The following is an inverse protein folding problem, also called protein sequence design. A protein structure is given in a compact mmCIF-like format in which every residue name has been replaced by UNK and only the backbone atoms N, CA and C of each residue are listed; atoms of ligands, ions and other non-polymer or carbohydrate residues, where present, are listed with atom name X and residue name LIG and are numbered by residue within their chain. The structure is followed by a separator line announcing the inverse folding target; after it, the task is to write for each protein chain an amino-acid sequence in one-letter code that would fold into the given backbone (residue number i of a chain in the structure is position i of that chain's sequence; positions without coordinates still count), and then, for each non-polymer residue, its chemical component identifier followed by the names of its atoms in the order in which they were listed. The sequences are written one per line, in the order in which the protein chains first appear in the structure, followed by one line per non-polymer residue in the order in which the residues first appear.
data_IF_067606389565
#
_entry.id   IF_067606389565
#
_cell.length_a   1.000
_cell.length_b   1.000
_cell.length_c   1.000
_cell.angle_alpha   90.00
_cell.angle_beta   90.00
_cell.angle_gamma   90.00
#
_symmetry.space_group_name_H-M   'P 1'
#
loop_
_entity.id
_entity.type
_entity.pdbx_description
1 polymer ?
#
# COMPACT_ATOMS: atom_id res chain seq x y z
N UNK A 1 24.90 4.53 -55.10
CA UNK A 1 25.18 3.28 -54.47
C UNK A 1 24.30 3.37 -52.86
N UNK A 2 23.22 3.62 -53.12
CA UNK A 2 22.33 3.55 -51.43
C UNK A 2 21.78 1.82 -51.28
N UNK A 3 21.89 1.94 -49.73
CA UNK A 3 22.27 1.40 -49.09
C UNK A 3 20.76 0.70 -48.13
N UNK A 4 19.95 0.06 -48.87
CA UNK A 4 18.37 -0.04 -48.38
C UNK A 4 18.91 -1.06 -47.06
N UNK A 5 18.14 -0.11 -46.04
CA UNK A 5 17.74 -0.15 -45.19
C UNK A 5 16.44 -1.78 -44.78
N UNK A 6 16.55 -3.17 -43.95
CA UNK A 6 15.54 -3.68 -43.99
C UNK A 6 14.49 -2.87 -43.13
N UNK A 7 13.15 -3.11 -43.41
CA UNK A 7 11.56 -2.85 -43.11
C UNK A 7 11.52 -4.01 -41.73
N UNK A 8 11.35 -3.37 -40.78
CA UNK A 8 10.73 -3.70 -39.64
C UNK A 8 9.48 -3.36 -39.47
N UNK A 9 8.83 -5.18 -39.64
CA UNK A 9 7.18 -4.96 -39.59
C UNK A 9 6.87 -5.27 -37.85
N UNK A 10 6.38 -4.03 -37.83
CA UNK A 10 5.25 -3.97 -36.30
C UNK A 10 3.75 -5.11 -36.46
N UNK A 11 4.39 -5.71 -35.33
CA UNK A 11 2.78 -6.42 -35.49
C UNK A 11 2.06 -5.86 -33.87
N UNK A 12 1.34 -5.27 -34.45
CA UNK A 12 0.13 -4.86 -33.36
C UNK A 12 -0.47 -5.98 -32.87
N UNK A 13 -0.12 -5.67 -31.32
CA UNK A 13 -0.46 -6.78 -30.04
C UNK A 13 -1.62 -6.49 -29.59
N UNK A 14 -2.35 -6.21 -30.27
CA UNK A 14 -3.51 -5.68 -29.68
C UNK A 14 -4.55 -6.97 -28.46
N UNK A 15 -4.43 -6.15 -27.49
CA UNK A 15 -4.93 -7.12 -26.26
C UNK A 15 -5.98 -6.89 -25.92
N UNK A 16 -6.70 -8.45 -25.79
CA UNK A 16 -8.04 -8.13 -25.88
C UNK A 16 -9.03 -8.07 -24.43
N UNK A 17 -8.04 -6.80 -23.72
CA UNK A 17 -8.27 -6.84 -22.12
C UNK A 17 -9.47 -5.51 -22.08
N UNK A 18 -9.88 -4.65 -22.24
CA UNK A 18 -10.41 -3.19 -22.64
C UNK A 18 -11.97 -3.99 -22.93
N UNK A 19 -12.21 -4.72 -23.66
CA UNK A 19 -13.78 -4.98 -24.05
C UNK A 19 -14.50 -5.50 -22.70
N UNK A 20 -13.56 -6.05 -21.66
CA UNK A 20 -14.58 -6.92 -20.80
C UNK A 20 -14.35 -5.48 -19.56
N UNK A 21 -13.99 -4.98 -19.15
CA UNK A 21 -14.14 -3.65 -17.86
C UNK A 21 -15.17 -2.75 -18.74
N UNK A 22 -15.45 -2.63 -19.70
CA UNK A 22 -16.57 -1.28 -19.90
C UNK A 22 -17.90 -2.04 -19.61
N UNK A 23 -18.16 -3.32 -19.51
CA UNK A 23 -19.57 -4.30 -19.98
C UNK A 23 -20.04 -4.19 -18.20
N UNK A 24 -19.11 -4.73 -17.29
CA UNK A 24 -18.89 -4.24 -15.68
C UNK A 24 -19.60 -3.14 -15.45
N UNK A 25 -19.05 -2.19 -15.58
CA UNK A 25 -19.88 -0.92 -15.22
C UNK A 25 -21.21 -0.43 -15.67
N UNK A 26 -21.65 -0.75 -16.36
CA UNK A 26 -22.87 -0.75 -17.43
C UNK A 26 -23.62 -1.47 -16.51
N UNK A 27 -23.54 -2.94 -16.79
CA UNK A 27 -24.54 -3.97 -15.91
C UNK A 27 -24.07 -3.59 -14.71
N UNK A 28 -23.58 -3.29 -14.02
CA UNK A 28 -23.87 -2.61 -12.38
C UNK A 28 -24.64 -1.69 -12.02
N UNK A 29 -24.18 -0.20 -12.81
CA UNK A 29 -25.48 0.70 -12.76
C UNK A 29 -26.84 0.76 -13.20
N UNK A 30 -27.04 -0.59 -14.25
CA UNK A 30 -28.56 -1.09 -14.58
C UNK A 30 -29.01 -1.25 -13.58
N UNK A 31 -28.55 -2.64 -12.71
CA UNK A 31 -28.68 -3.04 -11.28
C UNK A 31 -28.99 -2.14 -10.44
N UNK A 32 -27.92 -0.96 -10.19
CA UNK A 32 -28.32 -0.11 -9.30
C UNK A 32 -29.66 0.83 -9.51
N UNK A 33 -30.00 0.77 -10.49
CA UNK A 33 -31.07 1.95 -10.97
C UNK A 33 -32.60 0.95 -10.79
N UNK A 34 -32.71 -0.45 -11.61
CA UNK A 34 -33.22 -1.06 -11.12
C UNK A 34 -33.99 -1.34 -9.50
N UNK A 35 -32.81 -1.37 -8.70
CA UNK A 35 -33.12 -1.95 -7.52
C UNK A 35 -33.77 -0.42 -6.68
N UNK A 36 -32.98 0.86 -6.93
CA UNK A 36 -33.50 1.68 -6.53
C UNK A 36 -34.96 1.95 -6.88
N UNK A 37 -35.51 1.75 -8.31
CA UNK A 37 -37.09 1.94 -8.45
C UNK A 37 -37.84 0.84 -8.37
N UNK A 38 -37.25 -0.35 -7.65
CA UNK A 38 -38.27 -1.48 -7.26
C UNK A 38 -38.29 -1.09 -5.63
N UNK A 39 -37.60 -0.31 -4.47
CA UNK A 39 -37.11 0.33 -3.74
C UNK A 39 -38.30 1.27 -3.30
N UNK A 40 -38.45 1.95 -4.49
CA UNK A 40 -39.20 3.25 -4.39
C UNK A 40 -40.87 2.68 -4.41
N UNK A 41 -41.19 1.71 -5.38
CA UNK A 41 -42.35 1.32 -5.25
C UNK A 41 -42.31 0.91 -4.40
N UNK A 42 -41.75 -0.21 -3.65
CA UNK A 42 -42.18 -0.74 -2.15
C UNK A 42 -42.39 0.10 -1.19
N UNK A 43 -42.00 0.96 -1.00
CA UNK A 43 -41.79 2.08 -0.23
C UNK A 43 -43.13 2.76 -0.26
N UNK A 44 -43.76 3.03 -1.07
CA UNK A 44 -45.06 3.90 -2.17
C UNK A 44 -46.16 3.09 -1.29
N UNK A 45 -46.28 1.82 -1.64
CA UNK A 45 -47.05 0.82 -1.30
C UNK A 45 -47.37 0.96 0.40
N UNK A 46 -46.16 0.28 0.63
CA UNK A 46 -46.39 0.32 2.74
C UNK A 46 -46.94 1.87 3.01
N UNK A 47 -46.19 2.69 2.39
CA UNK A 47 -46.91 4.56 2.90
C UNK A 47 -48.33 4.27 2.94
N UNK A 48 -49.29 3.44 1.35
CA UNK A 48 -50.33 3.65 1.21
C UNK A 48 -51.20 2.71 2.18
N UNK A 49 -50.69 1.34 2.05
CA UNK A 49 -51.18 0.88 3.06
C UNK A 49 -51.35 1.17 4.23
N UNK A 50 -50.25 1.49 4.79
CA UNK A 50 -50.36 2.61 6.19
C UNK A 50 -51.26 3.56 6.74
N UNK A 51 -51.37 4.12 5.35
CA UNK A 51 -52.53 5.75 5.40
C UNK A 51 -54.10 4.93 5.45
N UNK A 52 -54.22 3.84 4.97
CA UNK A 52 -55.34 3.26 4.90
C UNK A 52 -55.87 2.81 6.09
N UNK A 53 -54.96 2.11 6.76
CA UNK A 53 -55.62 1.52 7.97
C UNK A 53 -55.28 2.29 9.25
N UNK A 54 -54.34 3.27 9.23
CA UNK A 54 -54.02 3.82 10.50
C UNK A 54 -54.80 4.17 11.44
N UNK A 55 -55.95 4.76 10.99
CA UNK A 55 -57.64 5.21 11.84
C UNK A 55 -58.30 4.30 12.42
N UNK A 56 -57.78 2.66 12.48
CA UNK A 56 -58.53 1.48 13.03
C UNK A 56 -58.10 0.23 13.55
N UNK A 57 -57.84 0.41 14.91
CA UNK A 57 -56.72 -0.21 15.79
C UNK A 57 -57.09 -2.03 15.38
N UNK A 58 -58.10 -2.53 15.02
CA UNK A 58 -57.74 -3.91 14.64
C UNK A 58 -57.23 -3.90 12.95
N UNK A 59 -57.36 -3.22 12.34
CA UNK A 59 -56.87 -2.97 10.89
C UNK A 59 -55.18 -3.15 11.03
N UNK A 60 -55.06 -2.02 12.30
CA UNK A 60 -53.91 -1.79 12.43
C UNK A 60 -52.95 -3.67 12.93
N UNK A 61 -53.73 -3.99 13.87
CA UNK A 61 -53.14 -4.59 14.27
C UNK A 61 -53.31 -6.26 13.18
N UNK A 62 -53.98 -6.51 12.32
CA UNK A 62 -53.85 -7.03 11.73
C UNK A 62 -52.42 -7.40 10.44
N UNK A 63 -52.40 -5.73 9.99
CA UNK A 63 -51.70 -5.81 8.84
C UNK A 63 -50.30 -5.69 9.57
N UNK A 64 -50.14 -5.60 11.08
CA UNK A 64 -49.10 -5.83 11.68
C UNK A 64 -48.69 -7.30 11.68
N UNK A 65 -49.61 -8.27 12.00
CA UNK A 65 -48.97 -9.32 12.00
C UNK A 65 -48.95 -10.34 10.52
N UNK A 66 -49.68 -9.50 9.88
CA UNK A 66 -49.51 -9.65 8.23
C UNK A 66 -47.93 -9.65 7.93
N UNK A 67 -47.78 -8.57 8.27
CA UNK A 67 -45.88 -7.82 7.97
C UNK A 67 -44.91 -8.92 8.95
N UNK A 68 -45.29 -9.21 9.78
CA UNK A 68 -44.44 -10.01 11.36
C UNK A 68 -44.60 -11.31 10.43
N UNK A 69 -45.53 -12.28 9.71
CA UNK A 69 -45.34 -13.35 8.53
C UNK A 69 -44.81 -12.81 7.58
N UNK A 70 -45.21 -12.31 6.56
CA UNK A 70 -44.29 -11.92 5.75
C UNK A 70 -42.39 -11.91 5.76
N UNK A 71 -42.35 -11.19 6.57
CA UNK A 71 -41.12 -10.71 7.37
C UNK A 71 -40.34 -12.36 7.88
N UNK A 72 -40.95 -13.58 8.85
CA UNK A 72 -40.78 -14.20 9.10
C UNK A 72 -40.63 -15.23 7.28
N UNK A 73 -41.71 -15.44 6.39
CA UNK A 73 -41.14 -15.88 5.16
C UNK A 73 -40.20 -15.58 4.86
N UNK A 74 -39.91 -14.50 4.37
CA UNK A 74 -38.90 -13.79 3.26
C UNK A 74 -37.29 -13.98 3.99
N UNK A 75 -37.26 -14.34 5.40
CA UNK A 75 -36.25 -14.50 6.34
C UNK A 75 -36.30 -16.22 6.64
N UNK A 76 -36.90 -16.58 6.54
CA UNK A 76 -36.81 -17.97 6.65
C UNK A 76 -35.88 -18.40 6.11
N UNK A 77 -35.81 -18.85 4.98
CA UNK A 77 -34.95 -18.87 3.75
C UNK A 77 -33.12 -18.33 3.76
N UNK A 78 -32.65 -17.92 4.87
CA UNK A 78 -31.37 -17.73 4.96
C UNK A 78 -30.91 -16.78 4.06
N UNK A 79 -31.89 -15.52 3.63
CA UNK A 79 -30.86 -14.09 3.34
C UNK A 79 -30.46 -13.40 4.71
N UNK A 80 -30.22 -14.02 5.35
CA UNK A 80 -29.36 -12.97 6.91
C UNK A 80 -28.13 -12.76 6.25
N UNK A 81 -27.69 -11.44 5.68
CA UNK A 81 -26.24 -10.75 5.59
C UNK A 81 -25.68 -10.61 6.52
N UNK A 82 -25.87 -11.57 7.71
CA UNK A 82 -24.59 -11.86 8.87
C UNK A 82 -23.20 -11.88 8.46
N UNK A 83 -22.94 -11.63 9.07
CA UNK A 83 -20.94 -11.51 9.34
C UNK A 83 -20.45 -12.87 8.95
N UNK A 84 -21.10 -13.81 9.86
CA UNK A 84 -21.66 -15.46 9.44
C UNK A 84 -21.39 -16.03 8.42
N UNK A 85 -22.32 -15.66 7.60
CA UNK A 85 -22.99 -16.04 6.23
C UNK A 85 -21.63 -15.42 5.43
N UNK A 86 -21.34 -14.31 5.68
CA UNK A 86 -20.46 -13.90 4.66
C UNK A 86 -18.56 -14.44 4.45
N UNK A 87 -18.69 -14.41 6.19
CA UNK A 87 -17.85 -15.19 6.52
C UNK A 87 -17.87 -16.94 5.98
N UNK A 88 -18.81 -17.95 5.53
CA UNK A 88 -18.68 -18.95 4.94
C UNK A 88 -18.42 -19.23 3.66
N UNK A 89 -18.97 -18.23 2.83
CA UNK A 89 -18.76 -18.16 1.25
C UNK A 89 -17.80 -17.30 1.10
N UNK A 90 -16.86 -17.22 1.97
CA UNK A 90 -15.45 -16.84 2.14
C UNK A 90 -14.83 -17.86 2.26
N UNK A 91 -15.39 -18.53 3.27
CA UNK A 91 -14.35 -19.83 3.41
C UNK A 91 -14.63 -20.72 2.16
N UNK A 92 -15.88 -21.19 1.54
CA UNK A 92 -16.36 -22.05 0.70
C UNK A 92 -15.30 -21.55 -1.17
N UNK A 93 -15.08 -20.18 -1.12
CA UNK A 93 -14.89 -20.01 -2.27
C UNK A 93 -13.65 -20.32 -2.41
N UNK A 94 -12.45 -20.29 -1.32
CA UNK A 94 -11.26 -20.17 -0.46
C UNK A 94 -10.92 -21.69 -0.46
N UNK A 95 -12.24 -22.20 -0.40
CA UNK A 95 -11.46 -24.04 0.34
C UNK A 95 -10.92 -24.20 1.30
N UNK A 96 -11.04 -23.11 2.41
CA UNK A 96 -10.03 -22.75 3.46
C UNK A 96 -10.84 -22.62 4.68
N UNK A 97 -10.87 -22.54 6.08
CA UNK A 97 -11.21 -22.30 7.13
C UNK A 97 -10.83 -21.01 7.45
N UNK A 98 -11.42 -19.40 7.43
CA UNK A 98 -10.31 -18.23 8.49
C UNK A 98 -9.45 -19.00 9.57
N UNK A 99 -8.05 -18.46 9.22
CA UNK A 99 -7.35 -18.92 10.81
C UNK A 99 -7.92 -17.78 11.88
N UNK A 100 -8.05 -18.39 13.11
CA UNK A 100 -8.60 -18.04 14.61
C UNK A 100 -7.66 -17.17 14.36
N UNK A 101 -6.45 -17.01 14.61
CA UNK A 101 -5.59 -15.60 14.95
C UNK A 101 -4.54 -15.44 13.65
N UNK A 102 -4.60 -14.32 13.56
CA UNK A 102 -3.16 -14.11 12.43
C UNK A 102 -2.78 -12.72 13.16
N UNK A 103 -1.21 -13.53 13.15
CA UNK A 103 0.25 -13.11 13.07
C UNK A 103 0.51 -12.10 11.73
N UNK A 104 0.24 -10.85 12.50
CA UNK A 104 0.68 -9.22 10.92
C UNK A 104 2.19 -9.35 11.88
N UNK A 105 3.29 -9.70 10.90
CA UNK A 105 4.65 -9.26 11.31
C UNK A 105 4.42 -8.00 10.19
N UNK A 106 5.26 -6.88 11.03
CA UNK A 106 5.74 -5.64 10.33
C UNK A 106 6.29 -5.89 8.69
N UNK A 107 6.24 -5.09 8.11
CA UNK A 107 7.37 -5.51 6.68
C UNK A 107 9.05 -5.39 7.21
N UNK A 108 9.55 -6.14 5.97
CA UNK A 108 10.85 -6.09 6.30
C UNK A 108 11.54 -4.91 6.22
N UNK A 109 12.21 -3.65 7.03
CA UNK A 109 12.85 -2.70 6.81
C UNK A 109 13.74 -2.76 5.67
N UNK A 110 13.09 -2.23 4.79
CA UNK A 110 13.84 -2.19 3.50
C UNK A 110 14.71 -0.74 3.28
N UNK A 111 15.75 -0.43 3.33
CA UNK A 111 16.73 0.94 3.00
C UNK A 111 15.71 1.87 1.73
N UNK A 112 15.16 2.61 1.49
CA UNK A 112 14.83 3.27 0.61
C UNK A 112 15.59 4.15 0.37
N UNK A 113 15.84 5.65 -0.57
CA UNK A 113 16.09 6.29 -0.97
C UNK A 113 15.83 7.63 0.55
N UNK A 114 16.69 7.65 0.69
CA UNK A 114 16.73 8.69 2.30
C UNK A 114 16.70 8.08 3.54
N UNK A 115 16.70 6.74 3.55
CA UNK A 115 16.98 5.97 4.66
C UNK A 115 18.37 6.40 5.49
N UNK A 116 19.65 6.91 4.66
CA UNK A 116 20.67 6.92 5.04
C UNK A 116 20.85 7.92 5.31
N UNK A 117 21.66 8.13 7.30
CA UNK A 117 22.05 9.66 7.55
C UNK A 117 22.58 10.61 6.50
N UNK A 118 22.33 11.77 7.11
CA UNK A 118 22.38 13.04 6.00
C UNK A 118 24.57 12.88 6.27
N UNK A 119 24.66 13.36 5.17
CA UNK A 119 26.23 13.76 4.71
C UNK A 119 26.59 15.13 5.53
N UNK A 120 27.32 14.81 6.54
CA UNK A 120 28.27 15.80 7.11
C UNK A 120 28.27 17.15 6.75
N UNK A 121 28.55 18.17 6.53
CA UNK A 121 29.19 19.28 6.07
C UNK A 121 30.54 19.38 6.37
N UNK A 122 31.41 20.23 5.72
CA UNK A 122 32.76 20.69 6.06
C UNK A 122 32.88 21.34 7.47
N UNK A 123 31.86 22.54 7.44
CA UNK A 123 31.98 23.01 9.34
C UNK A 123 31.49 22.19 10.18
N UNK A 124 30.61 21.02 9.75
CA UNK A 124 30.56 19.82 10.81
C UNK A 124 31.55 19.06 10.86
N UNK A 125 32.36 19.00 9.79
CA UNK A 125 33.67 18.15 10.42
C UNK A 125 34.49 18.67 10.95
N UNK A 126 34.90 20.02 10.38
CA UNK A 126 35.62 20.76 11.14
C UNK A 126 35.60 21.36 13.07
N UNK A 127 34.20 21.37 13.14
CA UNK A 127 33.77 21.23 14.15
C UNK A 127 33.66 20.30 15.32
N UNK A 128 33.51 19.01 14.71
CA UNK A 128 33.96 17.49 15.17
C UNK A 128 35.17 17.21 15.26
N UNK A 129 36.33 17.91 14.15
CA UNK A 129 37.19 17.79 14.40
C UNK A 129 37.87 18.40 15.39
N UNK A 130 37.60 19.73 15.85
CA UNK A 130 37.97 20.74 16.63
C UNK A 130 37.30 19.85 18.52
N UNK A 131 36.43 19.30 18.28
CA UNK A 131 35.99 19.13 19.65
C UNK A 131 37.06 17.94 19.73
N UNK A 132 37.81 16.98 19.11
CA UNK A 132 38.56 15.90 19.82
C UNK A 132 39.64 16.78 20.08
N UNK A 133 39.94 15.81 21.66
CA UNK A 133 41.51 16.00 21.81
C UNK A 133 42.50 15.83 21.21
N UNK A 134 43.72 16.56 21.05
CA UNK A 134 44.58 16.51 20.35
C UNK A 134 45.68 15.37 21.43
N UNK A 135 46.23 14.67 20.40
CA UNK A 135 47.39 13.95 20.65
C UNK A 135 49.06 14.09 20.46
N UNK A 136 50.00 13.41 21.21
CA UNK A 136 51.32 13.65 20.88
C UNK A 136 51.33 12.48 19.74
N UNK A 137 52.04 12.95 18.41
CA UNK A 137 52.49 11.46 17.63
C UNK A 137 54.00 10.90 17.84
N UNK A 138 53.97 9.76 17.82
CA UNK A 138 54.76 9.10 18.43
C UNK A 138 56.00 9.49 17.38
N UNK A 139 55.67 9.28 16.20
CA UNK A 139 56.90 9.60 14.93
C UNK A 139 57.57 11.47 14.47
N UNK A 140 56.59 12.01 14.61
CA UNK A 140 57.28 13.71 14.77
C UNK A 140 57.07 14.34 15.95
N UNK A 141 56.39 13.31 17.04
CA UNK A 141 56.47 14.01 18.31
C UNK A 141 55.40 15.21 18.91
N UNK A 142 54.74 15.89 17.50
CA UNK A 142 54.04 16.86 17.97
C UNK A 142 52.77 16.60 18.46
N UNK A 143 52.01 17.52 18.88
CA UNK A 143 50.53 17.52 19.17
C UNK A 143 49.61 17.64 18.45
N UNK A 144 48.89 17.20 17.99
CA UNK A 144 47.58 17.75 16.92
C UNK A 144 46.61 16.18 16.76
N UNK A 145 45.85 16.34 15.83
CA UNK A 145 44.96 15.79 15.00
C UNK A 145 44.96 14.73 14.10
N UNK A 146 46.71 14.02 14.17
CA UNK A 146 46.91 12.92 13.51
C UNK A 146 47.92 12.25 14.74
N UNK A 147 48.34 10.64 14.04
CA UNK A 147 48.67 9.76 14.88
C UNK A 147 50.24 9.65 14.18
N UNK A 148 50.92 8.34 14.52
CA UNK A 148 51.99 7.76 13.69
C UNK A 148 51.70 7.43 12.60
N UNK A 149 50.55 6.64 12.04
CA UNK A 149 50.15 5.60 10.90
C UNK A 149 49.70 7.04 9.55
N UNK A 150 49.51 8.15 10.54
CA UNK A 150 48.41 9.42 9.62
C UNK A 150 49.66 10.75 10.02
N UNK A 151 51.10 10.54 10.17
CA UNK A 151 51.71 11.31 10.29
C UNK A 151 52.42 12.02 8.74
N UNK A 152 51.69 13.51 8.49
CA UNK A 152 52.28 13.90 7.00
C UNK A 152 53.45 14.25 7.18
N UNK A 153 54.41 14.49 8.30
CA UNK A 153 55.51 15.35 8.37
C UNK A 153 56.72 13.69 7.62
N UNK A 154 55.93 12.94 8.16
CA UNK A 154 56.74 11.71 7.41
C UNK A 154 56.48 10.78 6.68
N UNK A 155 55.17 10.91 5.77
CA UNK A 155 54.78 10.56 4.58
C UNK A 155 55.08 11.50 4.06
N UNK A 156 55.44 12.96 3.99
CA UNK A 156 56.44 13.72 3.10
C UNK A 156 57.94 13.51 2.96
N UNK A 157 58.61 13.18 4.22
CA UNK A 157 60.04 12.66 4.09
C UNK A 157 60.15 10.85 3.13
N UNK A 158 59.16 10.26 3.56
CA UNK A 158 59.17 9.23 2.39
C UNK A 158 59.01 9.29 1.07
N UNK A 159 58.26 9.94 0.82
CA UNK A 159 58.18 10.50 -0.54
C UNK A 159 59.24 11.40 -1.06
N UNK A 160 59.90 11.83 -0.84
CA UNK A 160 60.91 12.74 -0.85
C UNK A 160 62.13 11.34 -1.16
N UNK A 161 62.26 10.65 -0.10
CA UNK A 161 63.45 9.46 -0.19
C UNK A 161 63.27 8.70 -1.37
N UNK A 162 62.02 8.09 -1.46
CA UNK A 162 61.27 7.21 -2.59
C UNK A 162 62.11 7.96 -3.67
N UNK A 163 61.80 9.61 -4.27
CA UNK A 163 61.88 10.36 -5.36
C UNK A 163 63.40 10.08 -5.30
N UNK A 164 64.43 10.69 -4.41
CA UNK A 164 66.03 10.29 -4.49
C UNK A 164 66.61 8.96 -5.06
N UNK A 165 65.71 7.94 -4.20
CA UNK A 165 66.47 6.90 -5.21
C UNK A 165 65.60 6.46 -6.16
N UNK A 166 64.98 6.96 -7.06
CA UNK A 166 64.26 6.79 -8.50
C UNK A 166 65.59 7.23 -9.46
N UNK A 167 65.92 8.26 -8.54
CA UNK A 167 66.77 8.93 -9.59
C UNK A 167 68.58 8.56 -9.49
N UNK A 168 68.86 7.76 -9.01
CA UNK A 168 69.98 6.77 -9.45
C UNK A 168 69.97 5.44 -9.30
#
# INVERSE_FOLDING_TARGET
MDYETPSTSHVDNQSPVDDIVQNTDVATHVYVDEKKKAQAILLGEMLGLYQAVCVDIDQIHELTSIVREARQQIFADGVVTSTAQKKKIMEEFYGAEAPQEVDVQPPEVVSTKGSGSRLPSRVEKALKLKNKAMRQCKKCQEWGHHDSRNCDKFKEKEKMRSRRNSDV
#
